data_IF_151657806497
#
_entry.id   IF_151657806497
#
_cell.length_a   1.000
_cell.length_b   1.000
_cell.length_c   1.000
_cell.angle_alpha   90.00
_cell.angle_beta   90.00
_cell.angle_gamma   90.00
#
_symmetry.space_group_name_H-M   'P 1'
#
loop_
_entity.id
_entity.type
_entity.pdbx_description
1 polymer ?
#
# COMPACT_ATOMS: atom_id res chain seq x y z
N UNK A 1 -22.38 21.59 -18.93
CA UNK A 1 -21.45 21.87 -18.09
C UNK A 1 -21.21 19.60 -17.90
N UNK A 2 -20.06 19.41 -18.81
CA UNK A 2 -19.83 17.77 -18.33
C UNK A 2 -19.05 18.04 -16.88
N UNK A 3 -19.76 17.53 -15.67
CA UNK A 3 -18.35 17.30 -14.81
C UNK A 3 -17.87 16.05 -14.88
N UNK A 4 -16.39 16.47 -15.22
CA UNK A 4 -15.05 16.07 -15.54
C UNK A 4 -14.76 14.93 -13.96
N UNK A 5 -14.96 13.59 -13.68
CA UNK A 5 -14.76 13.10 -12.66
C UNK A 5 -13.22 12.84 -12.51
N UNK A 6 -12.20 13.80 -11.61
CA UNK A 6 -11.07 13.67 -11.57
C UNK A 6 -10.49 12.54 -10.69
N UNK A 7 -9.11 11.51 -10.76
CA UNK A 7 -9.18 10.16 -10.05
C UNK A 7 -7.37 10.23 -10.00
N UNK A 8 -7.21 9.87 -9.02
CA UNK A 8 -5.66 9.29 -8.25
C UNK A 8 -6.06 7.93 -7.99
N UNK A 9 -5.47 7.25 -8.50
CA UNK A 9 -4.52 5.62 -7.83
C UNK A 9 -3.86 6.00 -7.15
N UNK A 10 -3.53 5.60 -6.24
CA UNK A 10 -2.63 5.45 -4.77
C UNK A 10 -2.17 3.74 -4.70
N UNK A 11 -0.78 3.75 -4.60
CA UNK A 11 -0.71 2.26 -4.03
C UNK A 11 -0.11 3.00 -2.79
N UNK A 12 -0.45 1.71 -1.78
CA UNK A 12 0.20 2.00 -0.12
C UNK A 12 0.36 1.06 0.42
N UNK A 13 1.12 1.15 1.80
CA UNK A 13 1.63 0.09 2.59
C UNK A 13 2.29 0.69 3.76
N UNK A 14 1.65 0.03 4.55
CA UNK A 14 1.50 0.19 6.04
C UNK A 14 2.93 -0.71 6.81
N UNK A 15 4.16 0.14 7.25
CA UNK A 15 4.70 -1.03 8.31
C UNK A 15 4.01 -1.18 9.28
N UNK A 16 4.25 -2.36 9.95
CA UNK A 16 3.16 -3.26 10.93
C UNK A 16 4.35 -3.08 12.22
N UNK A 17 5.28 -2.75 12.14
CA UNK A 17 6.81 -2.25 13.05
C UNK A 17 6.84 -0.66 13.25
N UNK A 18 6.99 -0.18 12.27
CA UNK A 18 7.05 1.50 12.95
C UNK A 18 5.88 2.29 12.90
N UNK A 19 4.90 1.89 12.07
CA UNK A 19 3.69 2.12 11.81
C UNK A 19 3.62 3.31 10.70
N UNK A 20 4.59 3.73 9.78
CA UNK A 20 4.59 4.54 8.85
C UNK A 20 3.88 4.69 7.56
N UNK A 21 3.87 5.22 6.90
CA UNK A 21 2.84 4.52 5.48
C UNK A 21 3.30 5.51 4.22
N UNK A 22 3.81 3.92 3.41
CA UNK A 22 4.19 4.64 2.18
C UNK A 22 3.35 4.95 0.97
N UNK A 23 3.22 5.67 0.71
CA UNK A 23 2.31 6.44 -0.56
C UNK A 23 2.88 6.33 -1.67
N UNK A 24 2.61 5.66 -2.97
CA UNK A 24 3.12 5.77 -4.20
C UNK A 24 1.83 6.19 -5.22
N UNK A 25 1.79 7.73 -6.14
CA UNK A 25 0.98 7.42 -7.26
C UNK A 25 1.15 6.81 -8.09
N UNK A 26 -0.20 6.67 -8.69
CA UNK A 26 0.02 5.78 -10.21
C UNK A 26 -1.30 6.29 -10.93
N UNK A 27 -1.29 5.94 -12.42
CA UNK A 27 -2.18 6.35 -12.94
C UNK A 27 -3.37 4.99 -13.66
N UNK A 28 -3.21 3.78 -12.46
CA UNK A 28 -4.16 2.95 -12.92
C UNK A 28 -3.50 1.73 -11.70
N UNK A 29 -4.08 0.56 -11.08
CA UNK A 29 -3.94 -0.47 -10.50
C UNK A 29 -3.50 -1.57 -11.62
N UNK A 30 -2.18 -1.97 -11.86
CA UNK A 30 -2.12 -3.07 -12.37
C UNK A 30 -0.64 -3.72 -12.28
N UNK A 31 -0.49 -4.60 -13.02
CA UNK A 31 0.50 -5.59 -13.10
C UNK A 31 1.88 -4.90 -12.83
N UNK A 32 2.00 -4.13 -13.80
CA UNK A 32 3.62 -3.29 -13.65
C UNK A 32 3.70 -2.16 -12.82
N UNK A 33 2.92 -1.89 -12.60
CA UNK A 33 2.96 -0.62 -11.45
C UNK A 33 2.91 -1.44 -9.72
N UNK A 34 2.25 -2.34 -9.76
CA UNK A 34 2.49 -3.27 -8.45
C UNK A 34 3.92 -3.78 -8.15
N UNK A 35 4.82 -4.13 -9.52
CA UNK A 35 6.11 -4.67 -9.24
C UNK A 35 6.48 -3.31 -8.96
N UNK A 36 6.15 -2.25 -9.73
CA UNK A 36 7.06 -1.09 -9.27
C UNK A 36 6.79 -0.74 -7.89
N UNK A 37 6.06 -0.52 -7.32
CA UNK A 37 6.03 -0.81 -6.21
C UNK A 37 6.53 -1.53 -4.82
N UNK A 38 6.61 -2.94 -5.46
CA UNK A 38 7.33 -3.42 -4.19
C UNK A 38 8.78 -3.22 -4.73
N UNK A 39 9.49 -3.11 -5.99
CA UNK A 39 10.60 -2.54 -5.98
C UNK A 39 11.02 -1.04 -5.24
N UNK A 40 10.47 -0.41 -4.92
CA UNK A 40 10.05 1.28 -4.17
C UNK A 40 10.17 0.46 -2.68
N UNK A 41 9.79 -0.54 -2.21
CA UNK A 41 8.98 -0.82 -1.31
C UNK A 41 10.95 -1.52 -0.48
N UNK A 42 11.54 -2.23 -1.37
CA UNK A 42 12.87 -2.95 -1.62
C UNK A 42 13.99 -1.81 -1.16
N UNK A 43 13.74 -1.06 -2.20
CA UNK A 43 14.84 0.24 -2.27
C UNK A 43 14.58 0.97 -0.64
N UNK A 44 13.26 1.55 0.23
CA UNK A 44 12.83 2.03 1.15
C UNK A 44 13.90 1.22 1.68
N UNK A 45 14.16 -0.25 2.26
CA UNK A 45 14.61 -1.07 2.95
C UNK A 45 15.67 -1.96 2.74
N UNK A 46 16.49 -1.49 2.72
CA UNK A 46 17.99 -1.66 2.00
C UNK A 46 18.79 -3.50 2.42
N UNK A 47 18.90 -4.08 2.01
CA UNK A 47 19.31 -5.65 3.12
C UNK A 47 17.83 -6.28 3.65
N UNK A 48 16.85 -5.50 3.68
CA UNK A 48 15.90 -6.64 4.74
C UNK A 48 14.58 -7.43 4.03
N UNK A 49 14.32 -8.00 4.84
CA UNK A 49 13.41 -9.18 3.75
C UNK A 49 11.87 -8.49 4.06
N UNK A 50 11.52 -8.61 2.51
CA UNK A 50 9.71 -7.89 2.67
C UNK A 50 8.96 -9.45 3.38
N UNK A 51 7.73 -8.97 3.83
CA UNK A 51 6.47 -10.04 4.25
C UNK A 51 5.38 -9.09 3.55
N UNK A 52 5.12 -8.67 2.72
CA UNK A 52 3.87 -8.21 2.14
C UNK A 52 2.45 -8.77 2.45
N UNK A 53 1.69 -7.97 3.38
CA UNK A 53 0.48 -8.68 3.41
C UNK A 53 -0.48 -8.24 2.38
N UNK A 54 -1.79 -8.85 1.16
CA UNK A 54 -2.11 -7.81 0.80
C UNK A 54 -3.52 -8.61 -0.04
N UNK A 55 -4.30 -7.62 -0.40
CA UNK A 55 -5.40 -8.41 -0.81
C UNK A 55 -5.56 -9.31 -2.25
N UNK A 56 -6.71 -10.03 -2.20
CA UNK A 56 -6.56 -10.94 -3.48
C UNK A 56 -6.59 -10.29 -5.00
N UNK A 57 -6.30 -8.70 -5.37
CA UNK A 57 -6.24 -8.32 -6.11
C UNK A 57 -5.97 -9.19 -7.42
N UNK A 58 -6.82 -8.77 -8.92
CA UNK A 58 -6.27 -9.71 -9.81
C UNK A 58 -4.99 -9.22 -10.30
N UNK A 59 -4.69 -7.87 -10.21
CA UNK A 59 -2.87 -7.98 -10.70
C UNK A 59 -1.84 -8.33 -9.84
N UNK A 60 -2.29 -8.29 -8.13
CA UNK A 60 -1.12 -8.47 -7.55
C UNK A 60 -1.36 -10.61 -7.87
N UNK A 61 -1.79 -11.12 -8.70
CA UNK A 61 -1.90 -12.69 -8.26
C UNK A 61 -1.64 -12.96 -10.06
N UNK A 62 -0.92 -11.74 -10.84
CA UNK A 62 -0.65 -12.02 -11.90
C UNK A 62 0.43 -12.61 -12.18
N UNK A 63 0.51 -13.74 -13.42
CA UNK A 63 2.04 -14.13 -14.14
C UNK A 63 2.90 -13.04 -14.32
N UNK A 64 3.39 -11.92 -14.42
CA UNK A 64 4.28 -11.06 -14.51
C UNK A 64 4.79 -10.88 -12.63
N UNK A 65 3.95 -10.39 -12.15
CA UNK A 65 3.98 -10.55 -10.07
C UNK A 65 4.46 -11.79 -9.73
N UNK A 66 4.42 -12.88 -10.33
CA UNK A 66 4.71 -14.45 -10.02
C UNK A 66 6.22 -14.17 -10.58
N UNK A 67 6.41 -14.12 -11.98
CA UNK A 67 7.53 -14.28 -12.59
C UNK A 67 8.41 -13.02 -11.69
N UNK A 68 8.19 -12.16 -11.17
CA UNK A 68 9.07 -11.22 -10.54
C UNK A 68 9.29 -11.67 -8.96
N UNK A 69 8.57 -12.07 -8.79
CA UNK A 69 8.79 -12.70 -6.74
C UNK A 69 9.71 -14.05 -7.39
N UNK A 70 9.48 -14.99 -8.18
CA UNK A 70 10.59 -15.96 -8.63
C UNK A 70 11.69 -15.38 -8.77
N UNK A 71 12.16 -14.14 -9.58
CA UNK A 71 13.21 -13.41 -10.00
C UNK A 71 13.99 -13.24 -9.07
N UNK A 72 13.38 -12.35 -8.27
CA UNK A 72 13.79 -11.92 -6.85
C UNK A 72 14.66 -12.56 -5.50
N UNK A 73 14.00 -14.26 -6.28
CA UNK A 73 13.94 -14.85 -4.41
C UNK A 73 14.61 -16.46 -5.46
N UNK A 74 15.34 -16.22 -6.50
CA UNK A 74 16.05 -16.91 -7.41
C UNK A 74 17.36 -17.54 -6.15
N UNK A 75 16.97 -19.17 -6.63
CA UNK A 75 18.59 -19.75 -5.58
C UNK A 75 18.15 -19.44 -4.23
N UNK A 76 17.24 -19.05 -3.56
CA UNK A 76 17.17 -18.93 -2.21
C UNK A 76 16.17 -19.82 -1.83
N UNK A 77 16.20 -20.55 -0.44
CA UNK A 77 15.29 -21.26 0.76
C UNK A 77 14.32 -20.17 0.95
N UNK A 78 13.10 -21.01 1.03
CA UNK A 78 11.51 -20.07 1.50
C UNK A 78 12.47 -18.82 2.54
N UNK A 79 12.97 -19.25 3.70
CA UNK A 79 13.38 -18.62 4.84
C UNK A 79 14.03 -17.21 4.08
N UNK A 80 14.80 -17.51 3.63
CA UNK A 80 15.99 -16.54 2.88
C UNK A 80 15.48 -15.40 1.55
N UNK A 81 13.96 -15.53 1.26
CA UNK A 81 13.37 -14.83 0.15
C UNK A 81 13.70 -13.32 0.31
N UNK A 82 13.45 -12.90 -0.59
CA UNK A 82 13.73 -11.26 -0.37
C UNK A 82 12.35 -10.87 -0.24
N UNK A 83 11.31 -11.44 -0.72
CA UNK A 83 10.42 -10.91 -0.75
C UNK A 83 8.62 -12.49 -0.31
N UNK A 84 8.26 -11.76 0.40
CA UNK A 84 7.31 -12.96 0.62
C UNK A 84 5.97 -12.38 0.51
N UNK A 85 4.91 -13.04 -0.09
CA UNK A 85 3.71 -12.22 -0.06
C UNK A 85 2.34 -13.43 0.41
N UNK A 86 1.79 -12.40 1.33
CA UNK A 86 0.53 -13.71 1.85
C UNK A 86 -0.39 -12.86 1.52
N UNK A 87 -1.72 -13.82 1.48
CA UNK A 87 -3.40 -13.06 1.28
C UNK A 87 -4.08 -12.73 2.86
N UNK A 88 -4.65 -11.51 2.38
CA UNK A 88 -6.03 -12.11 3.59
C UNK A 88 -6.43 -12.22 3.36
N UNK A 89 -7.74 -13.15 4.12
CA UNK A 89 -8.61 -13.68 3.95
C UNK A 89 -9.87 -13.04 2.96
N UNK A 90 -9.92 -14.14 2.40
CA UNK A 90 -11.13 -13.95 1.23
C UNK A 90 -12.26 -13.04 1.58
N UNK A 91 -12.78 -11.95 0.74
CA UNK A 91 -13.85 -10.72 1.41
C UNK A 91 -13.85 -10.55 2.75
N UNK A 92 -12.70 -9.83 3.32
CA UNK A 92 -12.04 -9.62 4.43
C UNK A 92 -11.57 -7.89 4.38
N UNK A 93 -11.71 -7.05 3.86
CA UNK A 93 -11.16 -5.73 3.59
C UNK A 93 -10.98 -5.45 5.14
N UNK A 94 -11.97 -5.38 6.26
CA UNK A 94 -11.60 -5.04 7.85
C UNK A 94 -10.77 -5.75 8.02
N UNK A 95 -10.16 -6.68 7.55
CA UNK A 95 -8.66 -7.27 7.81
C UNK A 95 -7.30 -6.39 7.55
N UNK A 96 -7.55 -5.26 6.78
CA UNK A 96 -6.49 -4.52 6.21
C UNK A 96 -5.98 -3.36 6.52
N UNK A 97 -5.11 -3.46 7.42
CA UNK A 97 -5.14 -1.69 8.76
C UNK A 97 -4.99 -0.71 7.29
N UNK A 98 -4.67 -0.75 6.14
CA UNK A 98 -4.52 -0.26 5.06
C UNK A 98 -5.81 0.38 4.41
N UNK A 99 -6.64 0.25 4.76
CA UNK A 99 -8.14 0.63 5.01
C UNK A 99 -8.63 1.83 5.95
N UNK A 100 -8.16 1.39 6.87
CA UNK A 100 -8.20 2.47 7.90
C UNK A 100 -7.19 3.67 7.96
N UNK A 101 -6.18 3.34 7.19
CA UNK A 101 -5.40 4.62 6.51
C UNK A 101 -6.19 5.62 5.52
N UNK A 102 -6.73 4.64 4.53
CA UNK A 102 -7.57 5.18 3.43
C UNK A 102 -8.77 6.29 4.29
N UNK A 103 -9.15 5.72 5.32
CA UNK A 103 -10.62 6.40 5.57
C UNK A 103 -10.33 7.41 6.52
N UNK A 104 -9.23 7.51 7.30
CA UNK A 104 -8.48 8.38 8.03
C UNK A 104 -8.08 9.80 6.94
N UNK A 105 -7.01 9.32 6.14
CA UNK A 105 -7.30 10.23 4.72
C UNK A 105 -8.26 11.09 4.38
N UNK A 106 -9.19 10.15 3.98
CA UNK A 106 -10.92 10.66 3.49
C UNK A 106 -11.17 11.73 4.60
N UNK A 107 -11.25 11.41 5.68
CA UNK A 107 -11.72 11.70 6.70
C UNK A 107 -11.12 13.33 6.89
N UNK A 108 -10.11 13.50 7.18
CA UNK A 108 -8.83 14.81 6.73
C UNK A 108 -9.81 15.52 5.83
N UNK A 109 -9.63 14.54 4.55
CA UNK A 109 -9.89 15.55 3.44
C UNK A 109 -11.41 16.24 3.48
N UNK A 110 -12.11 16.02 4.27
CA UNK A 110 -13.45 16.52 4.26
C UNK A 110 -13.64 17.46 5.26
N UNK A 111 -12.83 17.01 6.38
CA UNK A 111 -12.60 18.32 7.10
C UNK A 111 -11.84 19.52 6.50
N UNK A 112 -10.84 19.49 5.94
CA UNK A 112 -10.22 20.41 5.09
C UNK A 112 -10.66 20.96 3.79
N UNK A 113 -11.58 20.27 3.04
CA UNK A 113 -12.21 20.37 2.15
C UNK A 113 -12.38 21.63 1.29
N UNK A 114 -12.47 22.87 2.22
CA UNK A 114 -12.44 24.40 2.28
C UNK A 114 -11.42 25.00 1.65
N UNK A 115 -10.57 24.39 2.50
CA UNK A 115 -9.08 25.14 1.74
C UNK A 115 -8.32 24.77 0.19
N UNK A 116 -8.94 23.30 -0.29
CA UNK A 116 -8.57 22.55 -1.34
C UNK A 116 -9.75 23.05 -2.68
N UNK A 117 -9.06 23.44 -3.30
CA UNK A 117 -9.90 24.45 -4.61
C UNK A 117 -9.55 23.66 -5.35
N UNK A 118 -8.60 22.79 -5.72
CA UNK A 118 -8.35 22.76 -7.16
C UNK A 118 -8.23 20.85 -7.12
N UNK A 119 -7.95 19.85 -7.75
CA UNK A 119 -8.03 18.16 -7.48
C UNK A 119 -6.34 18.16 -7.50
N UNK A 120 -5.10 19.25 -7.89
CA UNK A 120 -3.86 19.16 -6.88
C UNK A 120 -3.70 19.74 -5.82
N UNK A 121 -4.63 20.34 -5.28
CA UNK A 121 -4.19 21.06 -3.61
C UNK A 121 -5.30 19.28 -2.91
N UNK A 122 -6.05 19.30 -3.67
CA UNK A 122 -6.44 17.61 -2.91
C UNK A 122 -5.77 16.62 -2.86
N UNK A 123 -4.92 16.53 -3.48
CA UNK A 123 -3.62 15.30 -3.86
C UNK A 123 -2.99 15.75 -2.98
N UNK A 124 -2.24 16.64 -3.10
CA UNK A 124 -1.20 17.02 -2.10
C UNK A 124 -1.33 17.33 -0.22
N UNK A 125 -2.76 17.69 0.00
CA UNK A 125 -2.92 17.41 1.29
C UNK A 125 -2.91 16.07 1.77
N UNK A 126 -3.67 15.14 0.92
CA UNK A 126 -3.63 13.73 0.81
C UNK A 126 -2.49 13.09 1.24
N UNK A 127 -1.30 13.38 0.45
CA UNK A 127 -0.27 12.66 0.62
C UNK A 127 0.40 13.47 1.87
N UNK A 128 0.26 14.87 1.89
CA UNK A 128 1.15 15.36 3.23
C UNK A 128 0.35 14.90 4.37
N UNK A 129 -0.62 14.45 4.69
CA UNK A 129 -1.39 13.98 5.92
C UNK A 129 -0.93 12.31 5.96
N UNK A 130 -0.68 11.44 4.73
CA UNK A 130 -0.54 10.39 4.81
C UNK A 130 1.05 9.90 5.23
N UNK A 131 1.83 11.09 4.87
CA UNK A 131 3.53 10.87 4.74
C UNK A 131 3.19 11.43 5.80
N UNK A 132 2.98 12.34 7.18
CA UNK A 132 3.38 12.86 8.04
C UNK A 132 2.99 12.04 9.13
N UNK A 133 1.95 11.19 9.06
CA UNK A 133 1.33 10.62 10.39
C UNK A 133 2.07 9.17 10.62
N UNK A 134 2.09 8.85 12.11
CA UNK A 134 2.23 7.74 12.40
C UNK A 134 0.55 6.71 12.76
N UNK A 135 0.75 5.78 11.96
CA UNK A 135 -0.89 5.19 12.14
C UNK A 135 -0.74 4.00 13.20
N UNK A 136 -1.45 4.35 13.54
CA UNK A 136 -1.77 3.13 15.31
C UNK A 136 -3.23 2.51 15.27
N UNK A 137 -3.20 1.65 14.79
CA UNK A 137 -4.61 0.77 14.83
C UNK A 137 -4.60 -0.73 15.62
N UNK A 138 -5.80 -0.83 16.23
CA UNK A 138 -5.28 -2.22 17.23
C UNK A 138 -5.12 -3.55 16.33
N UNK A 139 -5.70 -3.32 15.35
CA UNK A 139 -5.44 -4.37 14.21
C UNK A 139 -3.83 -4.80 13.88
N UNK A 140 -3.24 -3.64 14.09
CA UNK A 140 -1.80 -4.14 13.66
C UNK A 140 -1.29 -5.23 14.53
N UNK A 141 -1.67 -5.30 15.89
CA UNK A 141 -0.81 -5.65 16.59
C UNK A 141 -1.93 -7.46 16.49
N UNK A 142 -2.76 -7.65 16.11
CA UNK A 142 -3.12 -9.17 15.51
C UNK A 142 -2.02 -9.93 14.31
N UNK A 143 -1.72 -8.98 13.76
CA UNK A 143 -0.10 -9.28 12.97
C UNK A 143 1.30 -9.59 13.70
N UNK A 144 1.26 -9.00 14.42
CA UNK A 144 2.59 -8.90 15.33
C UNK A 144 2.88 -10.16 16.32
N UNK A 145 1.69 -10.69 16.47
CA UNK A 145 1.46 -11.46 17.77
C UNK A 145 1.54 -12.90 17.37
N UNK A 146 1.88 -13.12 15.83
CA UNK A 146 2.07 -14.37 15.12
C UNK A 146 3.92 -15.04 15.59
N UNK A 147 4.50 -16.27 15.98
CA UNK A 147 5.63 -16.65 16.75
C UNK A 147 5.80 -16.96 14.78
#
# INVERSE_FOLDING_TARGET
MQNIKQRQTYYGALNLYHHDFVLMPHDAGNEGNTIAFIKHLQDLNPGKKLILIWDGARYHRSEAVQMYLKKVNKDLDEQEWKVTCLLFAPHAPEQNPVEDVWLRGKNFLRKHFYKNKTFQQVKSCFSDFTNKQIFDFNKIDWYLKFP
#
